data_IF_827870379149
#
_entry.id   IF_827870379149
#
_cell.length_a   1.000
_cell.length_b   1.000
_cell.length_c   1.000
_cell.angle_alpha   90.00
_cell.angle_beta   90.00
_cell.angle_gamma   90.00
#
_symmetry.space_group_name_H-M   'P 1'
#
loop_
_entity.id
_entity.type
_entity.pdbx_description
1 polymer ?
#
# COMPACT_ATOMS: atom_id res chain seq x y z
N UNK A 1 -32.56 -67.02 55.75
CA UNK A 1 -33.37 -66.70 54.97
C UNK A 1 -32.97 -65.10 54.58
N UNK A 2 -32.62 -65.50 53.27
CA UNK A 2 -32.20 -64.19 52.84
C UNK A 2 -32.78 -62.83 52.45
N UNK A 3 -32.61 -61.42 52.88
CA UNK A 3 -33.69 -60.78 52.70
C UNK A 3 -32.24 -59.55 51.81
N UNK A 4 -32.58 -59.12 50.46
CA UNK A 4 -31.98 -58.37 49.86
C UNK A 4 -32.86 -56.97 49.66
N UNK A 5 -32.26 -56.15 50.10
CA UNK A 5 -32.32 -54.62 50.02
C UNK A 5 -31.68 -54.39 48.31
N UNK A 6 -33.30 -53.83 47.45
CA UNK A 6 -32.78 -52.76 46.41
C UNK A 6 -32.48 -51.64 46.80
N UNK A 7 -31.50 -51.17 46.35
CA UNK A 7 -31.31 -49.53 46.25
C UNK A 7 -31.45 -48.81 45.02
N UNK A 8 -32.43 -47.84 45.04
CA UNK A 8 -32.50 -47.23 43.56
C UNK A 8 -31.47 -46.02 43.10
N UNK A 9 -31.06 -46.06 42.78
CA UNK A 9 -30.28 -44.67 42.50
C UNK A 9 -31.30 -43.97 41.30
N UNK A 10 -31.42 -43.06 41.39
CA UNK A 10 -32.02 -41.52 40.93
C UNK A 10 -30.97 -40.75 40.23
N UNK A 11 -30.67 -41.23 38.64
CA UNK A 11 -29.69 -40.56 37.66
C UNK A 11 -30.82 -39.53 37.09
N UNK A 12 -30.53 -38.03 37.89
CA UNK A 12 -30.44 -36.94 37.53
C UNK A 12 -29.72 -36.12 36.15
N UNK A 13 -30.40 -36.16 34.89
CA UNK A 13 -29.86 -35.80 33.42
C UNK A 13 -29.63 -34.38 33.72
N UNK A 14 -28.66 -33.44 33.74
CA UNK A 14 -29.12 -32.19 33.32
C UNK A 14 -28.79 -32.15 31.69
N UNK A 15 -29.72 -31.36 31.22
CA UNK A 15 -29.31 -30.84 29.64
C UNK A 15 -28.90 -30.02 29.91
N UNK A 16 -27.22 -29.39 29.09
CA UNK A 16 -26.69 -28.34 28.76
C UNK A 16 -27.60 -28.00 27.85
N UNK A 17 -27.68 -26.42 27.94
CA UNK A 17 -28.42 -25.76 26.83
C UNK A 17 -27.16 -25.60 25.54
N UNK A 18 -27.92 -26.19 24.63
CA UNK A 18 -27.00 -25.89 22.99
C UNK A 18 -27.01 -24.32 23.16
N UNK A 19 -26.10 -24.29 23.31
CA UNK A 19 -25.67 -22.99 22.35
C UNK A 19 -25.62 -22.66 21.16
N UNK A 20 -26.15 -22.56 20.10
CA UNK A 20 -26.57 -22.06 18.87
C UNK A 20 -25.16 -20.97 18.87
N UNK A 21 -24.34 -22.10 18.07
CA UNK A 21 -22.90 -21.74 17.40
C UNK A 21 -23.29 -21.37 15.86
N UNK A 22 -24.19 -19.73 15.63
CA UNK A 22 -24.18 -19.29 14.69
C UNK A 22 -23.31 -19.36 14.15
N UNK A 23 -22.73 -19.54 12.55
CA UNK A 23 -21.62 -19.57 12.03
C UNK A 23 -21.29 -18.19 11.31
N UNK A 24 -20.51 -17.80 11.73
CA UNK A 24 -19.77 -15.91 11.33
C UNK A 24 -19.60 -16.46 10.32
N UNK A 25 -20.16 -15.26 9.15
CA UNK A 25 -19.91 -15.31 8.16
C UNK A 25 -18.91 -13.62 7.29
N UNK A 26 -18.38 -13.91 6.22
CA UNK A 26 -17.87 -12.67 5.89
C UNK A 26 -18.31 -12.45 4.39
N UNK A 27 -18.39 -10.40 4.57
CA UNK A 27 -19.37 -9.90 3.47
C UNK A 27 -18.29 -8.97 2.94
N UNK A 28 -17.52 -8.90 1.68
CA UNK A 28 -17.02 -7.90 0.86
C UNK A 28 -17.81 -6.73 0.31
N UNK A 29 -17.26 -5.56 0.63
CA UNK A 29 -18.05 -4.44 -0.25
C UNK A 29 -17.46 -3.12 0.07
N UNK A 30 -18.23 -2.16 -0.55
CA UNK A 30 -18.04 -0.65 -0.12
C UNK A 30 -18.90 -0.12 1.27
N UNK A 31 -18.25 0.08 2.24
CA UNK A 31 -18.64 0.82 2.94
C UNK A 31 -19.34 1.99 3.33
N UNK A 32 -20.85 2.33 3.01
CA UNK A 32 -21.92 3.36 2.39
C UNK A 32 -22.61 3.81 3.63
N UNK A 33 -23.31 4.53 3.10
CA UNK A 33 -24.40 5.34 3.89
C UNK A 33 -25.76 5.05 3.27
N UNK A 34 -27.10 4.54 3.74
CA UNK A 34 -28.11 4.30 4.00
C UNK A 34 -28.75 5.48 2.99
N UNK A 35 -28.60 6.61 2.85
CA UNK A 35 -29.13 7.71 1.89
C UNK A 35 -28.58 7.48 0.53
N UNK A 36 -27.59 7.65 0.51
CA UNK A 36 -26.56 7.16 -0.87
C UNK A 36 -26.49 5.64 -1.63
N UNK A 37 -26.61 4.76 -0.73
CA UNK A 37 -26.51 3.32 -0.98
C UNK A 37 -24.81 3.50 -2.33
N UNK A 38 -25.54 2.69 -3.26
CA UNK A 38 -24.91 2.30 -4.25
C UNK A 38 -24.22 3.84 -5.09
N UNK A 39 -25.11 4.88 -5.00
CA UNK A 39 -25.19 6.27 -5.82
C UNK A 39 -24.07 6.36 -5.14
N UNK A 40 -23.20 6.69 -4.06
CA UNK A 40 -21.94 7.05 -3.09
C UNK A 40 -20.70 7.17 -4.19
N UNK A 41 -20.39 6.91 -4.99
CA UNK A 41 -19.41 7.12 -6.32
C UNK A 41 -20.27 8.05 -7.14
N UNK A 42 -21.33 8.68 -6.77
CA UNK A 42 -21.55 9.79 -7.73
C UNK A 42 -21.91 10.88 -7.22
N UNK A 43 -22.27 10.89 -5.87
CA UNK A 43 -22.28 12.02 -5.26
C UNK A 43 -21.26 13.40 -5.00
N UNK A 44 -20.16 13.04 -4.75
CA UNK A 44 -19.29 13.40 -4.39
C UNK A 44 -18.42 14.12 -5.57
N UNK A 45 -19.35 15.82 -6.23
CA UNK A 45 -18.82 16.10 -7.09
C UNK A 45 -17.78 17.19 -6.74
N UNK A 46 -16.28 16.39 -6.56
CA UNK A 46 -14.86 17.03 -6.96
C UNK A 46 -14.98 17.82 -5.32
N UNK A 47 -15.65 18.20 -4.60
CA UNK A 47 -15.62 19.08 -3.25
C UNK A 47 -15.00 18.38 -2.18
N UNK A 48 -15.19 17.01 -2.25
CA UNK A 48 -14.82 16.30 -0.47
C UNK A 48 -14.52 14.92 -1.14
N UNK A 49 -13.99 14.87 -0.34
CA UNK A 49 -13.44 13.05 -0.07
C UNK A 49 -14.80 12.13 0.11
N UNK A 50 -14.49 11.02 -0.43
CA UNK A 50 -15.11 10.25 -0.39
C UNK A 50 -15.74 10.12 1.21
N UNK A 51 -15.08 10.10 1.84
CA UNK A 51 -15.14 9.84 3.62
C UNK A 51 -15.85 10.91 3.77
N UNK A 52 -15.49 12.28 3.51
CA UNK A 52 -16.27 13.37 4.13
C UNK A 52 -17.72 13.57 3.98
N UNK A 53 -17.61 13.05 2.55
CA UNK A 53 -19.08 12.79 2.02
C UNK A 53 -20.07 12.07 2.86
N UNK A 54 -19.33 11.01 3.18
CA UNK A 54 -20.30 9.75 3.92
C UNK A 54 -20.60 10.03 5.32
N UNK A 55 -19.56 11.16 6.36
CA UNK A 55 -19.50 11.66 7.38
C UNK A 55 -20.92 12.68 7.47
N UNK A 56 -21.42 13.52 6.90
CA UNK A 56 -21.99 14.53 5.97
C UNK A 56 -23.37 13.20 6.69
N UNK A 57 -23.48 12.87 5.73
CA UNK A 57 -25.00 11.37 5.28
C UNK A 57 -24.69 10.94 6.95
N UNK A 58 -23.95 10.36 7.73
CA UNK A 58 -24.28 10.03 9.37
C UNK A 58 -24.56 10.94 10.11
N UNK A 59 -23.56 12.27 10.01
CA UNK A 59 -24.47 13.30 10.97
C UNK A 59 -25.46 13.89 10.60
N UNK A 60 -26.58 13.55 9.30
CA UNK A 60 -27.51 13.79 8.93
C UNK A 60 -28.20 12.40 9.55
N UNK A 61 -28.12 11.88 10.06
CA UNK A 61 -28.68 10.21 10.79
C UNK A 61 -28.90 9.13 9.68
N UNK A 62 -28.34 8.91 8.45
CA UNK A 62 -27.92 7.91 7.91
C UNK A 62 -27.30 6.58 9.08
N UNK A 63 -27.56 5.57 8.55
CA UNK A 63 -26.90 4.27 8.51
C UNK A 63 -25.80 4.09 7.65
N UNK A 64 -24.46 3.25 8.28
CA UNK A 64 -23.86 2.87 7.61
C UNK A 64 -24.18 1.62 7.45
N UNK A 65 -24.22 1.21 5.67
CA UNK A 65 -24.41 -0.23 4.94
C UNK A 65 -23.22 -0.55 3.99
N UNK A 66 -23.54 -1.74 3.95
CA UNK A 66 -22.65 -2.51 2.86
C UNK A 66 -23.14 -2.73 1.58
N UNK A 67 -22.27 -2.12 0.16
CA UNK A 67 -22.76 -2.37 -0.96
C UNK A 67 -21.68 -3.27 -1.27
N UNK A 68 -22.43 -4.51 -2.28
CA UNK A 68 -21.43 -5.53 -2.34
C UNK A 68 -21.11 -5.29 -4.42
N UNK A 69 -20.62 -5.94 -4.75
CA UNK A 69 -20.39 -6.01 -6.10
C UNK A 69 -21.29 -6.13 -7.03
N UNK A 70 -22.33 -6.28 -6.90
CA UNK A 70 -23.53 -6.15 -7.58
C UNK A 70 -24.49 -5.14 -7.59
N UNK A 71 -23.91 -4.04 -6.65
CA UNK A 71 -24.37 -2.43 -6.42
C UNK A 71 -25.86 -2.95 -5.37
N UNK A 72 -25.81 -3.81 -4.40
CA UNK A 72 -26.93 -4.05 -3.81
C UNK A 72 -26.30 -3.87 -2.16
N UNK A 73 -27.46 -2.78 -1.77
CA UNK A 73 -27.15 -2.17 -0.31
C UNK A 73 -27.79 -2.97 0.66
N UNK A 74 -26.65 -3.62 1.64
CA UNK A 74 -26.77 -4.48 2.36
C UNK A 74 -26.70 -4.04 4.15
N UNK A 75 -28.44 -4.09 4.64
CA UNK A 75 -27.85 -3.23 5.80
C UNK A 75 -27.28 -3.87 7.31
N UNK A 76 -26.50 -3.04 7.49
CA UNK A 76 -25.54 -3.14 8.84
C UNK A 76 -26.23 -2.81 10.26
N UNK A 77 -26.52 -3.95 11.04
CA UNK A 77 -27.25 -3.53 12.64
C UNK A 77 -26.35 -2.96 13.67
N UNK A 78 -25.63 -3.42 13.45
CA UNK A 78 -24.03 -3.22 14.58
C UNK A 78 -23.31 -1.41 14.06
N UNK A 79 -24.21 -0.47 14.32
CA UNK A 79 -23.82 0.81 13.78
C UNK A 79 -22.86 1.75 14.65
N UNK A 80 -22.29 1.22 15.74
CA UNK A 80 -21.53 1.98 16.35
C UNK A 80 -20.30 1.01 16.45
N UNK A 81 -19.87 0.12 15.77
CA UNK A 81 -18.28 -0.45 15.45
C UNK A 81 -17.30 -0.57 15.06
N UNK A 82 -16.37 0.41 15.67
CA UNK A 82 -15.75 1.21 15.74
C UNK A 82 -14.48 1.19 14.13
N UNK A 83 -14.88 0.42 13.47
CA UNK A 83 -14.19 0.00 12.39
C UNK A 83 -14.95 0.71 11.31
N UNK A 84 -16.44 0.93 11.36
CA UNK A 84 -17.19 1.36 10.60
C UNK A 84 -16.56 3.26 10.37
N UNK A 85 -16.74 3.92 10.87
CA UNK A 85 -16.25 5.17 10.88
C UNK A 85 -14.46 5.20 10.64
N UNK A 86 -13.75 4.11 10.53
CA UNK A 86 -12.58 3.96 10.36
C UNK A 86 -12.36 3.59 8.99
N UNK A 87 -12.97 2.65 8.88
CA UNK A 87 -12.88 2.52 7.28
C UNK A 87 -14.02 3.20 5.99
N UNK A 88 -14.91 3.75 6.52
CA UNK A 88 -15.96 4.39 5.63
C UNK A 88 -15.45 4.98 4.21
N UNK A 89 -16.57 4.89 3.34
CA UNK A 89 -16.42 4.93 1.75
C UNK A 89 -15.31 4.04 1.04
N UNK A 90 -14.77 2.84 2.32
CA UNK A 90 -13.63 2.38 1.42
C UNK A 90 -14.38 0.97 1.53
N UNK A 91 -13.72 -0.22 0.38
CA UNK A 91 -13.69 -1.60 0.62
C UNK A 91 -13.27 -2.07 1.77
N UNK A 92 -14.56 -2.80 1.88
CA UNK A 92 -14.21 -3.66 3.66
C UNK A 92 -14.45 -4.98 3.26
N UNK A 93 -13.91 -5.68 4.55
CA UNK A 93 -14.46 -7.37 4.76
C UNK A 93 -14.94 -7.05 6.21
N UNK A 94 -16.54 -7.59 6.02
CA UNK A 94 -17.30 -7.33 7.73
C UNK A 94 -17.85 -8.77 8.22
N UNK A 95 -16.98 -9.17 9.00
CA UNK A 95 -17.51 -10.90 9.83
C UNK A 95 -18.40 -10.44 10.61
N UNK A 96 -19.26 -11.50 10.66
CA UNK A 96 -20.79 -11.30 11.77
C UNK A 96 -21.34 -12.22 11.60
N UNK A 97 -22.83 -11.95 11.52
CA UNK A 97 -23.99 -12.77 11.17
C UNK A 97 -25.11 -12.02 10.24
N UNK A 98 -25.90 -12.57 9.73
CA UNK A 98 -26.98 -12.40 9.62
C UNK A 98 -27.95 -12.47 9.98
N UNK A 99 -29.06 -11.53 10.90
CA UNK A 99 -29.79 -11.73 11.77
C UNK A 99 -30.96 -10.31 11.69
N UNK A 100 -32.12 -10.62 11.30
CA UNK A 100 -33.32 -9.99 10.99
C UNK A 100 -33.22 -9.31 9.40
N UNK A 101 -32.64 -9.38 8.49
CA UNK A 101 -32.40 -8.81 7.32
C UNK A 101 -31.19 -7.78 7.42
N UNK A 102 -30.37 -8.18 8.42
CA UNK A 102 -28.99 -7.16 8.43
C UNK A 102 -28.28 -7.87 8.52
N UNK A 103 -26.72 -7.46 8.76
CA UNK A 103 -25.39 -8.31 9.45
C UNK A 103 -25.59 -7.26 10.60
N UNK A 104 -25.57 -7.98 11.71
CA UNK A 104 -24.98 -8.24 13.06
C UNK A 104 -23.42 -8.46 13.04
N UNK A 105 -22.60 -6.86 12.57
CA UNK A 105 -21.01 -7.01 12.61
C UNK A 105 -20.24 -7.24 13.91
N UNK A 106 -19.61 -7.96 13.72
CA UNK A 106 -18.85 -8.66 14.80
C UNK A 106 -16.83 -7.79 14.48
N UNK A 107 -16.87 -7.47 12.97
CA UNK A 107 -15.14 -7.22 12.94
C UNK A 107 -15.58 -6.19 11.76
N UNK A 108 -14.76 -5.20 11.37
CA UNK A 108 -14.58 -4.64 10.14
C UNK A 108 -13.22 -4.63 9.68
N UNK A 109 -12.66 -5.14 8.75
CA UNK A 109 -11.37 -4.74 8.36
C UNK A 109 -11.41 -4.33 7.03
N UNK A 110 -9.99 -3.53 6.41
CA UNK A 110 -9.45 -3.02 5.36
C UNK A 110 -9.02 -4.99 4.18
N UNK A 111 -9.33 -4.65 3.04
CA UNK A 111 -8.73 -5.89 2.48
C UNK A 111 -7.45 -6.03 2.46
N UNK A 112 -7.22 -7.14 3.06
CA UNK A 112 -5.85 -7.35 2.98
C UNK A 112 -4.48 -7.14 1.72
N UNK A 113 -5.27 -7.17 0.15
CA UNK A 113 -4.44 -6.64 -0.78
C UNK A 113 -3.85 -5.48 -0.98
N UNK A 114 -5.23 -4.06 -0.04
CA UNK A 114 -5.23 -3.21 -0.61
C UNK A 114 -4.51 -2.30 0.59
N UNK A 115 -4.15 -3.19 1.89
CA UNK A 115 -3.37 -2.46 2.90
C UNK A 115 -1.87 -2.93 2.47
N UNK A 116 -1.31 -3.74 1.75
CA UNK A 116 0.08 -3.92 1.02
C UNK A 116 0.21 -2.80 -0.11
N UNK A 117 -0.99 -2.23 -1.08
CA UNK A 117 -0.80 -0.84 -1.90
C UNK A 117 -1.02 0.20 -0.67
N UNK A 118 -1.28 0.21 0.30
CA UNK A 118 -1.35 1.61 1.28
C UNK A 118 0.16 1.01 1.40
N UNK A 119 0.76 0.31 1.73
CA UNK A 119 2.66 0.21 1.86
C UNK A 119 3.44 0.70 0.72
N UNK A 120 3.19 0.75 -0.76
CA UNK A 120 3.50 0.80 -1.83
C UNK A 120 3.51 2.58 -1.52
N UNK A 121 2.37 2.95 -1.43
CA UNK A 121 2.01 4.16 -1.93
C UNK A 121 1.58 5.22 -1.17
N UNK A 122 1.76 4.67 0.37
CA UNK A 122 0.76 5.68 1.45
C UNK A 122 1.71 6.00 2.27
N UNK A 123 1.96 4.93 3.30
CA UNK A 123 2.72 5.40 4.51
C UNK A 123 3.79 3.49 4.36
N UNK A 124 5.13 3.50 5.00
CA UNK A 124 5.21 2.63 5.49
C UNK A 124 6.13 3.35 6.64
N UNK A 125 6.38 3.13 8.22
CA UNK A 125 6.94 3.24 9.18
C UNK A 125 8.83 3.38 9.01
N UNK A 126 9.07 2.77 8.14
CA UNK A 126 10.30 2.72 8.22
C UNK A 126 11.10 3.94 6.87
N UNK A 127 10.04 4.37 6.27
CA UNK A 127 11.05 5.06 5.14
C UNK A 127 11.05 6.82 6.23
N UNK A 128 11.64 7.73 5.47
CA UNK A 128 11.87 9.12 5.91
C UNK A 128 10.31 9.79 5.79
N UNK A 129 9.71 10.51 6.57
CA UNK A 129 8.57 11.35 7.15
C UNK A 129 6.76 9.71 6.85
N UNK A 130 7.44 8.96 6.74
CA UNK A 130 6.32 7.77 6.83
C UNK A 130 5.66 7.85 5.93
N UNK A 131 6.67 7.74 3.95
CA UNK A 131 5.87 8.15 2.84
C UNK A 131 5.46 6.80 2.79
N UNK A 132 4.52 6.26 1.55
CA UNK A 132 4.55 4.80 0.37
C UNK A 132 6.52 4.66 0.28
N UNK A 133 6.67 3.51 0.10
CA UNK A 133 7.92 3.08 -0.75
C UNK A 133 8.13 3.99 -2.34
N UNK A 134 7.19 3.55 -2.88
CA UNK A 134 7.55 4.28 -4.28
C UNK A 134 7.41 5.72 -3.98
N UNK A 135 6.77 6.78 -3.08
CA UNK A 135 7.30 7.95 -2.80
C UNK A 135 8.84 8.21 -2.28
N UNK A 136 8.86 7.65 -1.39
CA UNK A 136 10.37 7.59 -0.91
C UNK A 136 11.20 7.39 -2.23
N UNK A 137 11.39 6.52 -2.90
CA UNK A 137 12.17 5.95 -3.84
C UNK A 137 12.16 6.77 -5.15
N UNK A 138 11.12 7.67 -5.43
CA UNK A 138 11.26 8.39 -6.24
C UNK A 138 11.70 10.35 -5.71
N UNK A 139 11.66 10.20 -4.20
CA UNK A 139 12.27 11.77 -4.09
C UNK A 139 13.75 11.21 -3.96
N UNK A 140 14.68 10.45 -3.88
CA UNK A 140 15.52 9.95 -4.65
C UNK A 140 16.07 9.68 -6.09
N UNK A 141 15.36 9.03 -6.33
CA UNK A 141 15.85 9.74 -7.88
C UNK A 141 15.45 10.74 -8.26
N UNK A 142 15.28 11.55 -7.76
CA UNK A 142 15.38 13.07 -8.09
C UNK A 142 16.31 13.68 -8.07
N UNK A 143 16.71 13.05 -6.92
CA UNK A 143 18.41 13.43 -5.90
C UNK A 143 19.17 12.71 -6.63
N UNK A 144 19.39 12.09 -6.75
CA UNK A 144 20.19 11.19 -8.00
C UNK A 144 20.19 11.29 -9.30
N UNK A 145 19.59 11.92 -10.30
CA UNK A 145 19.34 12.79 -10.91
C UNK A 145 19.99 13.79 -10.98
N UNK A 146 19.84 14.69 -10.23
CA UNK A 146 19.94 15.96 -10.42
C UNK A 146 21.40 16.13 -10.52
N UNK A 147 22.02 15.07 -9.33
CA UNK A 147 23.92 15.36 -8.41
C UNK A 147 24.02 14.65 -10.26
N UNK A 148 23.73 13.62 -10.68
CA UNK A 148 24.75 12.98 -11.65
C UNK A 148 24.78 14.27 -12.84
N UNK A 149 23.42 15.08 -13.35
CA UNK A 149 23.96 16.09 -14.35
C UNK A 149 24.88 17.38 -13.75
N UNK A 150 24.81 17.52 -12.53
CA UNK A 150 25.92 17.92 -11.86
C UNK A 150 27.26 17.57 -11.89
N UNK A 151 27.46 16.40 -11.88
CA UNK A 151 28.79 15.71 -12.28
C UNK A 151 28.88 15.86 -14.10
N UNK A 152 28.15 15.73 -15.06
CA UNK A 152 28.02 16.08 -15.88
C UNK A 152 28.23 17.16 -16.45
N UNK A 153 27.93 17.95 -15.89
CA UNK A 153 28.17 19.88 -15.68
C UNK A 153 29.59 20.37 -15.63
N UNK A 154 30.53 19.51 -14.54
CA UNK A 154 32.15 19.41 -14.10
C UNK A 154 33.19 19.07 -15.01
N UNK A 155 33.01 19.22 -16.44
CA UNK A 155 33.86 18.28 -17.19
C UNK A 155 35.19 18.37 -17.14
N UNK A 156 35.92 19.92 -16.22
CA UNK A 156 37.24 20.08 -16.34
C UNK A 156 37.41 19.80 -14.81
N UNK A 157 36.67 19.46 -14.00
CA UNK A 157 36.90 19.46 -12.33
C UNK A 157 36.65 17.47 -12.41
N UNK A 158 37.45 17.50 -12.12
CA UNK A 158 37.08 15.62 -11.50
C UNK A 158 36.59 15.65 -10.05
N UNK A 159 37.49 16.45 -9.00
CA UNK A 159 36.86 16.17 -7.44
C UNK A 159 35.63 16.64 -7.61
N UNK A 160 34.82 17.85 -8.01
CA UNK A 160 33.08 17.77 -8.69
C UNK A 160 32.93 16.65 -8.93
N UNK A 161 33.00 16.39 -9.83
CA UNK A 161 32.31 14.96 -10.37
C UNK A 161 33.04 13.67 -9.49
N UNK A 162 33.69 13.85 -8.59
CA UNK A 162 33.94 12.78 -7.25
C UNK A 162 32.74 13.13 -6.54
N UNK A 163 33.13 14.11 -5.64
CA UNK A 163 31.87 15.21 -5.15
C UNK A 163 30.29 14.12 -5.35
N UNK A 164 29.73 14.94 -6.41
CA UNK A 164 28.29 14.16 -6.79
C UNK A 164 28.24 12.96 -7.27
N UNK A 165 29.22 12.21 -7.75
CA UNK A 165 29.04 10.96 -7.75
C UNK A 165 28.76 10.10 -6.48
N UNK A 166 29.89 10.95 -5.26
CA UNK A 166 29.37 10.26 -4.13
C UNK A 166 27.62 10.67 -3.67
N UNK A 167 27.31 11.45 -3.49
CA UNK A 167 26.01 11.86 -3.53
C UNK A 167 24.94 11.33 -4.43
N UNK A 168 25.33 11.03 -5.45
CA UNK A 168 24.50 9.56 -6.38
C UNK A 168 24.50 8.40 -5.43
N UNK A 169 25.55 8.09 -4.98
CA UNK A 169 25.79 6.52 -4.58
C UNK A 169 24.75 6.82 -2.85
N UNK A 170 25.20 8.06 -2.20
CA UNK A 170 23.86 8.06 -1.34
C UNK A 170 22.27 8.20 -1.66
N UNK A 171 22.29 8.97 -2.76
CA UNK A 171 20.21 8.55 -2.91
C UNK A 171 20.26 7.38 -3.43
N UNK A 172 21.04 6.45 -3.82
CA UNK A 172 20.50 4.85 -4.68
C UNK A 172 20.95 4.07 -3.20
N UNK A 173 21.35 4.05 -2.84
CA UNK A 173 22.10 3.46 -1.86
C UNK A 173 23.25 4.35 -0.45
N UNK A 174 22.53 4.43 0.84
CA UNK A 174 22.92 4.75 1.72
C UNK A 174 24.66 3.77 2.31
N UNK A 175 23.76 3.06 2.30
CA UNK A 175 24.68 1.57 2.58
C UNK A 175 26.85 1.65 2.17
N UNK A 176 26.68 2.08 0.61
CA UNK A 176 27.88 2.99 -0.08
C UNK A 176 28.00 4.03 0.02
N UNK A 177 26.71 4.81 -0.09
CA UNK A 177 27.37 6.39 -0.05
C UNK A 177 27.08 6.74 1.23
N UNK A 178 27.22 6.95 2.46
CA UNK A 178 26.70 7.11 4.05
C UNK A 178 26.76 8.81 4.24
N UNK A 179 27.51 9.20 3.18
CA UNK A 179 26.61 10.61 3.50
C UNK A 179 26.32 11.54 1.67
N UNK A 180 25.81 12.19 2.06
CA UNK A 180 25.02 13.00 0.70
C UNK A 180 23.59 13.72 1.37
N UNK A 181 23.09 14.46 -0.05
CA UNK A 181 21.84 15.13 0.09
C UNK A 181 20.92 13.66 0.17
N UNK A 182 19.96 13.66 -0.02
CA UNK A 182 18.79 12.64 -0.28
C UNK A 182 18.04 12.65 0.85
N UNK A 183 17.50 11.49 1.21
CA UNK A 183 16.42 11.24 2.58
C UNK A 183 17.39 10.21 3.45
N UNK A 184 18.30 9.59 2.85
CA UNK A 184 18.88 8.71 3.49
C UNK A 184 18.37 7.02 3.62
N UNK A 185 17.41 7.11 2.93
CA UNK A 185 16.53 5.78 2.57
C UNK A 185 17.43 4.58 1.36
N UNK A 186 17.55 5.36 0.30
CA UNK A 186 17.87 5.15 -1.16
C UNK A 186 16.79 4.01 -1.94
N UNK A 187 17.06 4.76 -3.09
CA UNK A 187 15.85 4.40 -4.27
C UNK A 187 15.95 2.83 -4.28
N UNK A 188 17.39 1.49 -3.87
CA UNK A 188 17.12 0.62 -4.05
C UNK A 188 16.52 -0.38 -3.22
N UNK A 189 16.81 0.61 -1.67
CA UNK A 189 15.67 -0.36 -0.75
C UNK A 189 14.27 -0.20 -0.80
N UNK A 190 13.88 1.33 -1.18
CA UNK A 190 12.54 1.88 -1.34
C UNK A 190 12.13 1.32 -2.34
N UNK A 191 12.99 0.43 -3.72
CA UNK A 191 12.33 0.30 -5.00
C UNK A 191 11.94 -1.46 -4.87
N UNK A 192 12.84 -2.06 -4.02
CA UNK A 192 12.67 -3.38 -3.49
C UNK A 192 11.66 -3.41 -2.62
N UNK A 193 11.26 -2.37 -1.43
CA UNK A 193 10.19 -2.79 -0.49
C UNK A 193 9.32 -2.51 -1.25
N UNK A 194 8.68 -1.70 -2.56
CA UNK A 194 7.55 -1.24 -3.48
C UNK A 194 7.44 -2.46 -3.68
N UNK A 195 8.50 -3.28 -4.72
CA UNK A 195 8.21 -4.81 -5.47
C UNK A 195 7.55 -5.79 -4.26
N UNK A 196 8.23 -5.92 -3.03
CA UNK A 196 7.87 -7.06 -2.05
C UNK A 196 6.45 -7.40 -1.79
N UNK A 197 6.48 -5.73 -1.56
CA UNK A 197 5.00 -5.20 -1.07
C UNK A 197 3.71 -5.30 -2.00
N UNK A 198 4.16 -4.99 -3.35
CA UNK A 198 3.04 -5.45 -4.48
C UNK A 198 2.76 -7.03 -5.31
N UNK A 199 4.16 -7.50 -4.80
CA UNK A 199 3.86 -9.63 -4.44
C UNK A 199 3.00 -9.53 -3.67
N UNK A 200 2.81 -9.36 -2.24
CA UNK A 200 2.17 -9.59 -1.09
C UNK A 200 0.11 -8.93 -1.80
N UNK A 201 0.29 -7.74 -2.31
CA UNK A 201 -1.08 -7.25 -2.82
C UNK A 201 -1.43 -8.68 -3.62
N UNK A 202 -0.62 -8.89 -4.72
CA UNK A 202 -1.25 -10.23 -6.06
C UNK A 202 -1.35 -11.25 -5.03
N UNK A 203 -0.77 -11.42 -4.20
CA UNK A 203 -1.12 -12.78 -3.37
C UNK A 203 -2.00 -12.71 -2.28
N UNK A 204 -2.55 -11.92 -2.01
CA UNK A 204 -3.65 -11.67 -0.68
C UNK A 204 -4.90 -12.02 -1.00
N UNK A 205 -5.51 -12.33 -0.10
CA UNK A 205 -6.84 -12.55 -0.12
C UNK A 205 -7.76 -10.63 -0.85
N UNK A 206 -8.81 -10.87 -1.30
CA UNK A 206 -9.26 -9.64 -2.01
C UNK A 206 -8.38 -8.90 -3.17
N UNK A 207 -7.25 -9.82 -3.72
CA UNK A 207 -6.66 -9.15 -4.84
C UNK A 207 -7.42 -9.52 -6.14
N UNK A 208 -8.02 -8.20 -6.28
CA UNK A 208 -8.68 -7.90 -8.17
C UNK A 208 -7.85 -8.83 -9.18
N UNK A 209 -8.48 -8.19 -10.22
CA UNK A 209 -8.00 -8.61 -11.78
C UNK A 209 -7.25 -7.82 -12.20
N UNK A 210 -7.67 -6.26 -11.46
CA UNK A 210 -6.96 -5.15 -12.17
C UNK A 210 -5.63 -5.47 -11.01
N UNK A 211 -5.41 -5.22 -9.64
CA UNK A 211 -4.38 -5.27 -9.00
C UNK A 211 -3.43 -6.48 -9.54
N UNK A 212 -3.95 -7.54 -9.93
CA UNK A 212 -2.95 -8.70 -10.64
C UNK A 212 -2.43 -8.12 -12.03
N UNK A 213 -3.20 -7.24 -12.82
CA UNK A 213 -2.68 -6.60 -14.15
C UNK A 213 -1.59 -5.84 -13.95
N UNK A 214 -2.13 -4.43 -13.23
CA UNK A 214 -1.75 -3.15 -12.84
C UNK A 214 -0.36 -3.77 -12.27
N UNK A 215 -0.36 -4.56 -11.37
CA UNK A 215 1.05 -5.03 -10.75
C UNK A 215 2.21 -5.64 -11.41
N UNK A 216 1.71 -6.32 -12.89
CA UNK A 216 2.86 -7.10 -13.35
C UNK A 216 3.45 -5.87 -14.30
N UNK A 217 2.68 -4.70 -14.25
CA UNK A 217 3.76 -3.71 -15.45
C UNK A 217 4.45 -2.63 -14.24
N UNK A 218 3.37 -2.52 -13.35
CA UNK A 218 4.43 -1.93 -11.90
C UNK A 218 5.78 -2.43 -11.53
N UNK A 219 5.53 -4.21 -11.21
CA UNK A 219 7.01 -4.68 -11.18
C UNK A 219 7.88 -4.61 -12.32
N UNK A 220 7.76 -4.94 -13.67
CA UNK A 220 9.00 -4.83 -14.87
C UNK A 220 9.30 -3.51 -14.43
N UNK A 221 8.70 -2.02 -14.55
CA UNK A 221 8.97 -0.95 -14.36
C UNK A 221 10.17 -1.06 -13.23
N UNK A 222 9.75 -1.35 -11.62
CA UNK A 222 10.69 -1.49 -10.58
C UNK A 222 11.58 -2.38 -10.65
N UNK A 223 11.08 -3.62 -11.78
CA UNK A 223 12.61 -4.71 -11.83
C UNK A 223 13.99 -3.43 -12.61
N UNK A 224 13.19 -2.85 -13.97
CA UNK A 224 14.36 -1.92 -15.42
C UNK A 224 15.02 -1.10 -13.55
N UNK A 225 13.91 -0.27 -12.55
CA UNK A 225 14.44 0.78 -12.19
C UNK A 225 15.70 -0.02 -11.35
N UNK A 226 15.68 -1.21 -10.41
CA UNK A 226 16.68 -1.75 -9.90
C UNK A 226 18.00 -1.77 -10.79
N UNK A 227 17.52 -2.82 -11.63
CA UNK A 227 18.53 -3.03 -12.77
C UNK A 227 19.27 -1.64 -13.23
N UNK A 228 18.76 -0.50 -13.42
CA UNK A 228 19.69 0.69 -13.86
C UNK A 228 20.03 1.15 -12.53
N UNK A 229 19.70 1.62 -11.55
CA UNK A 229 20.23 1.62 -10.07
C UNK A 229 21.56 1.15 -9.56
N UNK A 230 21.42 -0.77 -10.02
CA UNK A 230 23.21 -1.38 -9.71
C UNK A 230 23.81 -0.41 -10.81
N UNK A 231 23.53 -0.53 -12.35
CA UNK A 231 25.00 -0.11 -13.39
C UNK A 231 25.18 1.46 -12.88
N UNK A 232 24.15 1.88 -12.02
CA UNK A 232 24.25 3.79 -11.81
C UNK A 232 25.12 3.27 -10.81
N UNK A 233 24.82 2.77 -9.76
CA UNK A 233 26.23 2.73 -8.56
C UNK A 233 27.78 1.97 -8.89
N UNK A 234 27.46 0.93 -9.58
CA UNK A 234 28.79 0.98 -10.44
C UNK A 234 29.41 1.86 -11.34
N UNK A 235 28.80 2.70 -12.36
CA UNK A 235 29.44 3.64 -12.87
C UNK A 235 29.54 4.93 -11.42
N UNK A 236 28.92 5.32 -10.68
CA UNK A 236 29.74 6.11 -9.53
C UNK A 236 30.99 6.09 -9.08
N UNK A 237 30.86 4.68 -8.45
CA UNK A 237 32.13 4.10 -7.76
C UNK A 237 32.84 4.40 -9.05
N UNK A 238 33.26 3.80 -9.71
CA UNK A 238 34.45 4.25 -11.29
C UNK A 238 34.94 5.78 -11.12
N UNK A 239 33.96 6.62 -10.71
CA UNK A 239 34.08 7.82 -11.16
C UNK A 239 34.74 8.29 -9.83
N UNK A 240 34.55 7.82 -8.65
CA UNK A 240 34.92 7.70 -7.34
C UNK A 240 36.27 7.55 -7.51
N UNK A 241 36.53 6.55 -8.02
CA UNK A 241 38.10 5.68 -7.95
C UNK A 241 39.40 6.65 -9.13
N UNK A 242 38.57 6.59 -10.47
CA UNK A 242 39.04 8.10 -11.51
C UNK A 242 39.77 8.65 -11.11
N UNK A 243 41.53 8.38 -11.67
CA UNK A 243 42.93 9.61 -11.42
C UNK A 243 42.61 10.65 -12.12
N UNK A 244 42.25 10.48 -13.28
CA UNK A 244 41.54 11.83 -14.47
C UNK A 244 39.89 11.88 -14.35
N UNK A 245 40.18 13.67 -15.22
CA UNK A 245 39.34 13.59 -15.88
C UNK A 245 38.58 12.47 -17.04
N UNK A 246 39.70 12.45 -17.85
CA UNK A 246 39.16 11.64 -19.13
C UNK A 246 38.99 10.10 -18.92
N UNK A 247 39.31 9.34 -17.88
CA UNK A 247 38.73 8.17 -17.56
C UNK A 247 37.66 8.47 -16.31
N UNK A 248 36.85 9.35 -15.82
CA UNK A 248 35.69 9.69 -15.52
C UNK A 248 34.88 10.01 -16.12
N UNK A 249 34.85 10.56 -17.81
CA UNK A 249 33.79 10.86 -18.13
C UNK A 249 32.95 10.23 -18.92
N UNK A 250 33.50 9.02 -19.31
CA UNK A 250 32.48 8.46 -20.27
C UNK A 250 31.61 7.36 -18.73
N UNK A 251 31.98 7.36 -17.87
CA UNK A 251 31.38 6.63 -16.05
C UNK A 251 29.87 7.56 -15.85
N UNK A 252 30.37 9.17 -16.34
CA UNK A 252 29.95 10.20 -15.32
C UNK A 252 28.73 10.16 -17.02
N UNK A 253 28.67 9.99 -18.14
CA UNK A 253 27.68 10.11 -19.25
C UNK A 253 26.69 9.13 -19.44
N UNK A 254 27.26 7.81 -18.66
CA UNK A 254 26.93 6.35 -18.46
C UNK A 254 25.89 7.07 -17.33
N UNK A 255 26.51 7.54 -16.13
CA UNK A 255 25.24 7.80 -14.54
C UNK A 255 24.68 8.68 -14.88
N UNK A 256 24.41 9.77 -15.76
CA UNK A 256 24.10 10.71 -15.91
C UNK A 256 22.40 10.06 -16.88
N UNK A 257 22.62 9.27 -17.94
CA UNK A 257 21.74 8.89 -18.75
C UNK A 257 21.07 7.90 -17.61
N UNK A 258 21.38 6.92 -16.75
CA UNK A 258 21.05 5.54 -16.25
C UNK A 258 19.80 6.34 -15.05
N UNK A 259 20.57 7.36 -14.18
CA UNK A 259 19.89 8.28 -13.46
C UNK A 259 18.31 9.04 -13.93
N UNK A 260 18.15 9.36 -15.16
CA UNK A 260 17.30 9.91 -15.70
C UNK A 260 16.68 8.75 -16.18
N UNK A 261 16.92 7.27 -16.41
CA UNK A 261 16.20 6.38 -16.89
C UNK A 261 15.47 5.84 -15.41
N UNK A 262 15.92 5.56 -14.44
CA UNK A 262 15.64 5.53 -13.19
C UNK A 262 14.62 6.22 -12.51
N UNK A 263 14.88 7.76 -12.70
CA UNK A 263 13.79 9.04 -12.48
C UNK A 263 12.27 8.61 -13.54
N UNK A 264 12.78 8.13 -14.56
CA UNK A 264 11.62 8.14 -15.61
C UNK A 264 10.80 6.79 -15.63
N UNK A 265 11.60 5.76 -15.33
CA UNK A 265 10.52 4.57 -14.89
C UNK A 265 9.87 4.80 -13.05
N UNK A 266 10.67 4.95 -12.35
CA UNK A 266 10.04 5.64 -11.05
C UNK A 266 8.66 6.29 -11.22
N UNK A 267 8.96 7.44 -12.23
CA UNK A 267 7.76 8.04 -12.13
C UNK A 267 6.27 7.74 -12.86
N UNK A 268 6.85 6.14 -13.89
CA UNK A 268 5.60 5.51 -14.59
C UNK A 268 5.35 4.14 -14.01
N UNK A 269 5.98 3.74 -12.78
CA UNK A 269 6.02 2.99 -11.51
C UNK A 269 4.88 3.48 -10.69
N UNK A 270 4.57 4.79 -10.75
CA UNK A 270 4.04 5.76 -9.59
C UNK A 270 2.21 5.82 -10.40
N UNK A 271 2.84 6.06 -11.96
CA UNK A 271 1.18 6.53 -12.80
C UNK A 271 0.64 5.16 -12.75
N UNK A 272 1.09 3.86 -13.09
CA UNK A 272 0.49 2.72 -12.98
C UNK A 272 -0.02 2.16 -11.59
N UNK A 273 0.39 2.90 -10.54
CA UNK A 273 0.03 2.10 -9.35
C UNK A 273 -1.19 3.74 -8.98
N UNK A 274 -1.30 4.51 -9.53
CA UNK A 274 -2.12 5.54 -8.89
C UNK A 274 -3.38 5.28 -10.17
N UNK A 275 -3.19 4.59 -11.29
CA UNK A 275 -4.22 3.82 -12.00
C UNK A 275 -5.15 2.43 -11.18
N UNK A 276 -3.68 2.05 -10.49
CA UNK A 276 -4.27 0.51 -9.95
C UNK A 276 -4.97 1.60 -8.95
N UNK A 277 -4.65 2.77 -7.86
CA UNK A 277 -5.33 3.13 -6.38
C UNK A 277 -6.72 3.27 -7.02
N UNK A 278 -6.67 4.19 -8.32
CA UNK A 278 -8.11 4.12 -8.34
C UNK A 278 -9.13 3.26 -9.25
N UNK A 279 -8.77 2.31 -9.85
CA UNK A 279 -9.72 0.99 -10.17
C UNK A 279 -10.21 0.09 -8.72
N UNK A 280 -9.06 0.29 -7.56
CA UNK A 280 -9.73 -0.44 -6.10
C UNK A 280 -10.52 1.09 -5.27
N UNK A 281 -10.98 1.95 -5.74
CA UNK A 281 -11.08 2.66 -4.81
C UNK A 281 -10.49 3.25 -3.60
N UNK A 282 -9.56 3.36 -3.86
CA UNK A 282 -8.24 3.91 -3.01
C UNK A 282 -7.81 5.72 -3.19
N UNK A 283 -8.15 5.78 -4.17
CA UNK A 283 -8.10 7.28 -4.54
C UNK A 283 -8.80 8.09 -3.19
N UNK A 284 -7.78 8.83 -2.70
CA UNK A 284 -7.89 10.07 -1.40
C UNK A 284 -8.58 9.30 -0.23
N UNK A 285 -7.62 8.30 -0.05
CA UNK A 285 -7.84 7.00 0.95
C UNK A 285 -7.19 8.10 2.03
N UNK A 286 -7.58 8.62 3.21
CA UNK A 286 -6.74 9.03 4.08
C UNK A 286 -5.45 8.34 4.19
N UNK A 287 -4.22 9.19 4.73
CA UNK A 287 -3.14 8.22 4.53
C UNK A 287 -2.75 8.24 6.43
#
# INVERSE_FOLDING_TARGET
>A
MKRTLAVVLLMWTTAAPCQDQQTQQVWSGRLSDSMCGSSHQRAAAGKMSERECLFECIKALAQYVLVDDKDQVIPIATQDLGGLPLYAGRLVRITGEWRNGAIVAAKVEAIPAHLHLGHVMTNWRDTPRNVGFLTAAISDTIVAATHAELAANSRDKLDEMKLHAGHVLHALDPGIGPKGPGSGYGVKKAATGAQQHLEFAVNAEGASANIKMLATRVSASLNDVLLWTDQSIASAQKIRAAKSVSEAVPFVDELSRLTKQIREGGLHAKTEMDLMMKGEGLENAPR
#
